data_IF_415478295560
#
_entry.id   IF_415478295560
#
_cell.length_a   1.000
_cell.length_b   1.000
_cell.length_c   1.000
_cell.angle_alpha   90.00
_cell.angle_beta   90.00
_cell.angle_gamma   90.00
#
_symmetry.space_group_name_H-M   'P 1'
#
loop_
_entity.id
_entity.type
_entity.pdbx_description
1 polymer ?
#
# COMPACT_ATOMS: atom_id res chain seq x y z
N UNK A 1 -15.15 21.92 8.26
CA UNK A 1 -14.71 20.57 8.63
C UNK A 1 -13.87 19.87 7.46
N UNK A 2 -12.70 19.27 8.66
CA UNK A 2 -11.69 18.28 8.24
C UNK A 2 -12.58 17.01 7.08
N UNK A 3 -11.88 16.90 5.81
CA UNK A 3 -12.78 15.80 4.84
C UNK A 3 -13.05 14.41 5.42
N UNK A 4 -11.81 14.07 6.67
CA UNK A 4 -12.17 13.01 6.48
C UNK A 4 -12.39 12.93 8.57
N UNK A 5 -12.68 14.07 9.22
CA UNK A 5 -13.31 14.13 10.74
C UNK A 5 -14.27 12.76 10.54
N UNK A 6 -14.15 12.09 11.80
CA UNK A 6 -14.58 11.15 12.82
C UNK A 6 -14.52 9.67 11.71
N UNK A 7 -13.28 10.05 10.74
CA UNK A 7 -12.81 8.44 10.50
C UNK A 7 -11.71 8.17 11.03
N UNK A 8 -11.95 6.35 10.87
CA UNK A 8 -10.90 5.81 11.36
C UNK A 8 -10.11 4.66 9.80
N UNK A 9 -8.68 4.83 10.12
CA UNK A 9 -7.97 3.71 9.14
C UNK A 9 -7.41 2.81 9.77
N UNK A 10 -6.47 2.20 8.75
CA UNK A 10 -5.31 1.11 9.34
C UNK A 10 -4.29 1.54 8.31
N UNK A 11 -3.00 1.87 8.29
CA UNK A 11 -2.14 1.94 7.89
C UNK A 11 -1.16 0.59 7.90
N UNK A 12 -0.62 -0.34 7.00
CA UNK A 12 0.18 -1.16 6.77
C UNK A 12 1.51 -0.75 5.85
N UNK A 13 2.48 -1.52 6.47
CA UNK A 13 4.26 -0.99 5.68
C UNK A 13 4.58 0.36 6.04
N UNK A 14 4.19 1.39 7.09
CA UNK A 14 5.20 2.11 7.70
C UNK A 14 6.06 1.61 8.45
N UNK A 15 7.63 2.27 7.55
CA UNK A 15 9.12 1.96 8.40
C UNK A 15 9.88 2.84 8.76
N UNK A 16 9.12 3.83 8.24
CA UNK A 16 10.39 5.80 8.68
C UNK A 16 9.59 6.49 7.78
N UNK A 17 9.81 7.67 7.87
CA UNK A 17 9.61 9.23 7.27
C UNK A 17 9.86 9.03 5.90
N UNK A 18 10.23 8.54 4.99
CA UNK A 18 10.10 7.86 3.35
C UNK A 18 9.44 6.94 3.17
N UNK A 19 8.76 6.32 4.10
CA UNK A 19 8.17 5.03 3.84
C UNK A 19 6.84 6.20 2.61
N UNK A 20 6.15 5.33 1.47
CA UNK A 20 4.62 5.90 0.44
C UNK A 20 3.79 5.20 1.87
N UNK A 21 3.88 4.41 2.43
CA UNK A 21 2.67 4.39 3.80
C UNK A 21 2.71 5.59 4.50
N UNK A 22 4.09 6.37 4.99
CA UNK A 22 4.03 7.56 5.83
C UNK A 22 3.22 8.71 5.16
N UNK A 23 3.54 8.85 4.23
CA UNK A 23 3.23 9.89 2.92
C UNK A 23 1.22 9.45 2.71
N UNK A 24 0.78 8.79 2.97
CA UNK A 24 -0.45 8.36 2.94
C UNK A 24 -0.68 8.93 4.10
N UNK A 25 -0.25 8.18 5.14
CA UNK A 25 -0.84 8.14 6.42
C UNK A 25 -0.44 10.20 7.01
N UNK A 26 0.37 10.44 6.37
CA UNK A 26 0.22 12.02 7.06
C UNK A 26 -0.82 12.68 6.25
N UNK A 27 -1.25 12.57 4.52
CA UNK A 27 -2.49 13.30 4.44
C UNK A 27 -3.37 12.57 5.11
N UNK A 28 -4.02 11.39 5.19
CA UNK A 28 -4.92 11.23 6.02
C UNK A 28 -5.25 11.50 7.28
N UNK A 29 -4.36 11.62 8.38
CA UNK A 29 -3.95 12.38 9.32
C UNK A 29 -4.59 14.03 9.67
N UNK A 30 -3.71 14.88 8.52
CA UNK A 30 -4.23 15.98 7.97
C UNK A 30 -5.77 16.57 8.08
N UNK A 31 -6.18 15.10 6.93
CA UNK A 31 -7.45 15.22 6.77
C UNK A 31 -8.34 14.64 8.00
N UNK A 32 -8.18 14.72 9.25
CA UNK A 32 -8.87 14.29 10.52
C UNK A 32 -8.57 12.65 10.68
N UNK A 33 -8.39 11.81 10.32
CA UNK A 33 -8.71 10.87 9.92
C UNK A 33 -8.07 10.00 11.52
N UNK A 34 -8.39 9.45 12.44
CA UNK A 34 -7.41 8.51 13.18
C UNK A 34 -7.19 7.73 12.57
N UNK A 35 -5.35 7.04 13.19
CA UNK A 35 -5.20 5.95 12.34
C UNK A 35 -4.57 5.05 13.47
N UNK A 36 -4.42 3.83 12.81
CA UNK A 36 -4.09 2.28 13.42
C UNK A 36 -2.65 2.31 12.09
N UNK A 37 -1.61 1.58 12.73
CA UNK A 37 -0.44 1.53 12.30
C UNK A 37 0.19 -0.09 12.68
N UNK A 38 0.84 -0.86 11.69
CA UNK A 38 1.36 -2.02 11.71
C UNK A 38 2.57 -2.21 11.83
N UNK A 39 3.60 -2.91 12.39
CA UNK A 39 4.54 -2.92 12.27
C UNK A 39 5.07 -4.32 12.51
N UNK A 40 6.37 -4.84 11.37
CA UNK A 40 6.86 -6.43 11.58
C UNK A 40 8.04 -6.41 12.68
N UNK A 41 8.05 -7.29 13.66
CA UNK A 41 9.18 -7.52 14.24
C UNK A 41 10.12 -5.99 15.11
N UNK A 42 11.01 -5.89 16.14
CA UNK A 42 10.62 -5.23 17.00
C UNK A 42 11.74 -4.08 16.61
N UNK A 43 12.98 -4.28 15.45
CA UNK A 43 13.33 -3.39 14.62
C UNK A 43 12.76 -2.02 13.95
N UNK A 44 11.25 -2.23 13.47
CA UNK A 44 10.34 -1.24 13.45
C UNK A 44 9.76 -0.49 14.06
N UNK A 45 9.74 -1.34 15.29
CA UNK A 45 8.54 -0.78 16.35
C UNK A 45 8.44 0.73 17.00
N UNK A 46 9.55 1.00 17.71
CA UNK A 46 10.55 2.26 17.37
C UNK A 46 10.31 3.16 17.30
N UNK A 47 10.59 3.32 15.63
CA UNK A 47 10.67 4.28 14.52
C UNK A 47 8.63 4.36 14.25
N UNK A 48 8.10 2.95 14.16
CA UNK A 48 6.44 3.40 13.72
C UNK A 48 5.80 4.11 15.29
N UNK A 49 6.65 3.71 16.21
CA UNK A 49 6.02 4.33 17.89
C UNK A 49 6.52 6.10 17.38
N UNK A 50 7.17 6.22 17.15
CA UNK A 50 7.97 7.74 17.07
C UNK A 50 6.99 8.67 16.15
N UNK A 51 7.22 7.64 14.66
CA UNK A 51 5.90 8.55 13.68
C UNK A 51 4.62 8.68 14.20
N UNK A 52 3.89 7.52 14.75
CA UNK A 52 2.58 7.75 15.07
C UNK A 52 1.98 8.40 16.26
N UNK A 53 3.12 8.68 17.12
CA UNK A 53 2.99 9.98 17.93
C UNK A 53 2.92 11.05 17.42
N UNK A 54 3.18 11.59 16.28
CA UNK A 54 2.61 12.51 15.29
C UNK A 54 1.55 12.88 15.36
N UNK A 55 0.43 11.62 15.20
CA UNK A 55 -0.96 12.13 14.68
C UNK A 55 -1.54 11.28 16.07
N UNK A 56 -2.42 12.15 16.39
CA UNK A 56 -3.53 11.96 17.49
C UNK A 56 -4.26 10.96 17.99
N UNK A 57 -4.08 10.30 18.79
CA UNK A 57 -4.99 8.71 18.92
C UNK A 57 -4.68 7.92 18.41
N UNK A 58 -3.49 7.91 17.52
CA UNK A 58 -3.24 6.26 16.93
C UNK A 58 -3.13 5.36 17.60
N UNK A 59 -3.16 4.22 17.28
CA UNK A 59 -2.48 3.16 16.82
C UNK A 59 -1.78 2.46 16.94
N UNK A 60 -0.54 1.45 17.69
CA UNK A 60 0.47 0.56 17.17
C UNK A 60 0.41 -0.46 16.95
N UNK A 61 0.60 -1.61 16.69
CA UNK A 61 0.29 -2.77 16.81
C UNK A 61 1.60 -3.95 15.96
N UNK A 62 1.46 -4.99 16.55
CA UNK A 62 2.23 -5.91 15.81
C UNK A 62 1.99 -6.43 14.73
N UNK A 63 2.53 -6.81 13.26
CA UNK A 63 1.55 -7.80 12.31
C UNK A 63 2.67 -8.37 11.63
N UNK A 64 2.99 -9.56 11.49
CA UNK A 64 3.20 -9.91 10.27
C UNK A 64 2.25 -10.45 9.76
N UNK A 65 2.14 -10.41 8.23
CA UNK A 65 1.00 -10.79 7.45
C UNK A 65 0.88 -11.69 6.27
N UNK A 66 2.07 -12.86 6.94
CA UNK A 66 1.92 -14.26 6.68
C UNK A 66 1.43 -14.88 8.35
N UNK A 67 0.88 -14.18 8.93
CA UNK A 67 0.48 -15.05 10.19
C UNK A 67 -1.10 -14.18 10.30
N UNK A 68 -2.17 -15.63 9.91
CA UNK A 68 -3.53 -14.81 10.30
C UNK A 68 -3.75 -14.26 11.56
N UNK A 69 -3.07 -15.17 12.60
CA UNK A 69 -3.52 -15.14 14.11
C UNK A 69 -3.03 -13.67 14.41
N UNK A 70 -2.18 -13.05 14.03
CA UNK A 70 -2.04 -11.75 13.96
C UNK A 70 -2.55 -10.97 13.64
N UNK A 71 -2.85 -10.83 12.12
CA UNK A 71 -3.52 -10.43 11.61
C UNK A 71 -5.32 -10.46 12.03
N UNK A 72 -5.30 -11.60 12.34
CA UNK A 72 -6.72 -11.36 13.69
C UNK A 72 -6.90 -10.47 14.54
N UNK A 73 -5.58 -10.61 15.67
CA UNK A 73 -5.45 -9.88 16.68
C UNK A 73 -5.08 -8.56 16.01
N UNK A 74 -4.75 -8.17 15.12
CA UNK A 74 -4.92 -6.54 15.08
C UNK A 74 -6.49 -6.26 14.95
N UNK A 75 -6.96 -6.52 13.76
CA UNK A 75 -8.58 -6.43 13.62
C UNK A 75 -9.42 -6.16 14.79
N UNK A 76 -8.88 -6.92 15.88
CA UNK A 76 -9.50 -6.88 16.64
C UNK A 76 -9.36 -6.56 17.27
N UNK A 77 -8.10 -5.64 17.94
CA UNK A 77 -7.62 -4.49 18.38
C UNK A 77 -8.04 -2.78 17.96
N UNK A 78 -8.38 -2.76 17.04
CA UNK A 78 -9.06 -1.61 15.98
C UNK A 78 -10.69 -2.09 16.16
N UNK A 79 -10.91 -3.24 16.28
CA UNK A 79 -12.68 -3.26 16.76
C UNK A 79 -12.81 -2.58 18.34
N UNK A 80 -11.98 -3.14 19.14
CA UNK A 80 -12.20 -2.35 20.60
C UNK A 80 -12.04 -1.06 20.98
N UNK A 81 -10.88 -0.52 19.70
CA UNK A 81 -10.30 0.92 20.05
C UNK A 81 -11.43 2.12 19.38
N UNK A 82 -11.66 1.64 17.94
CA UNK A 82 -12.05 2.21 16.66
C UNK A 82 -13.77 2.49 16.73
N UNK A 83 -14.21 0.63 17.22
CA UNK A 83 -15.39 0.53 16.58
C UNK A 83 -15.75 0.29 15.37
N UNK A 84 -14.89 0.69 14.18
CA UNK A 84 -15.10 0.74 12.76
C UNK A 84 -14.00 0.96 12.28
N UNK A 85 -14.30 0.68 10.55
CA UNK A 85 -12.29 0.94 9.50
C UNK A 85 -13.09 1.67 8.95
N UNK A 86 -13.09 2.78 8.47
CA UNK A 86 -13.58 3.70 7.10
C UNK A 86 -12.27 3.61 6.02
N UNK A 87 -11.19 3.00 6.19
CA UNK A 87 -10.00 3.01 5.28
C UNK A 87 -8.96 1.83 5.52
N UNK A 88 -8.63 0.86 4.87
CA UNK A 88 -7.11 0.17 5.04
C UNK A 88 -6.31 0.72 3.53
N UNK A 89 -4.95 0.75 4.09
CA UNK A 89 -4.04 0.83 3.42
C UNK A 89 -3.15 -0.25 3.24
N UNK A 90 -2.94 -1.36 2.26
CA UNK A 90 -1.95 -2.00 1.91
C UNK A 90 -0.97 -1.43 1.30
N UNK A 91 0.09 -1.57 1.97
CA UNK A 91 1.86 -0.99 1.72
C UNK A 91 2.06 -1.73 1.90
N UNK A 92 2.55 -3.03 1.40
CA UNK A 92 3.38 -4.14 1.62
C UNK A 92 3.80 -5.41 0.52
N UNK A 93 5.37 -5.39 0.64
CA UNK A 93 6.22 -5.58 -0.60
C UNK A 93 7.15 -6.39 0.01
N UNK A 94 7.32 -7.59 -0.37
CA UNK A 94 8.67 -8.48 0.02
C UNK A 94 8.83 -9.58 -1.05
N UNK A 95 10.42 -9.44 -1.22
CA UNK A 95 10.90 -10.76 -2.38
C UNK A 95 11.97 -10.84 -1.47
N UNK A 96 12.73 -11.71 -1.66
CA UNK A 96 14.65 -12.25 -1.36
C UNK A 96 15.11 -11.43 -2.51
N UNK A 97 16.06 -10.65 -2.05
CA UNK A 97 17.18 -10.00 -3.07
C UNK A 97 17.78 -10.46 -4.25
N UNK A 98 17.98 -11.72 -3.68
CA UNK A 98 18.38 -12.40 -5.22
C UNK A 98 16.91 -12.89 -5.84
N UNK A 99 15.75 -12.90 -6.13
CA UNK A 99 14.97 -12.86 -6.89
C UNK A 99 14.80 -11.90 -7.70
N UNK A 100 15.09 -10.80 -7.41
CA UNK A 100 15.12 -9.66 -7.84
C UNK A 100 15.95 -9.18 -8.85
N UNK A 101 16.80 -9.78 -8.70
CA UNK A 101 18.32 -9.54 -9.90
C UNK A 101 18.27 -10.60 -10.66
N UNK A 102 18.90 -10.76 -11.91
CA UNK A 102 19.45 -11.58 -12.68
C UNK A 102 18.51 -12.34 -13.67
N UNK A 103 18.64 -13.62 -14.59
CA UNK A 103 17.69 -14.10 -14.91
C UNK A 103 16.41 -14.23 -14.43
N UNK A 104 14.93 -14.26 -15.02
CA UNK A 104 13.59 -14.05 -14.15
C UNK A 104 13.92 -15.79 -14.28
N UNK A 105 13.96 -16.25 -15.34
CA UNK A 105 14.01 -17.42 -15.21
C UNK A 105 14.45 -19.22 -14.42
N UNK A 106 15.71 -18.33 -13.29
CA UNK A 106 16.11 -18.94 -12.25
C UNK A 106 15.50 -18.70 -10.75
N UNK A 107 14.43 -17.98 -11.20
CA UNK A 107 13.28 -17.37 -9.89
C UNK A 107 12.96 -19.22 -9.06
N UNK A 108 13.30 -18.74 -8.12
CA UNK A 108 13.40 -20.42 -6.99
C UNK A 108 11.63 -20.57 -6.97
N UNK A 109 11.38 -21.76 -6.95
CA UNK A 109 9.95 -21.47 -6.43
C UNK A 109 9.65 -21.17 -4.76
N UNK A 110 10.19 -21.14 -4.10
CA UNK A 110 10.53 -20.27 -2.58
C UNK A 110 10.01 -18.95 -2.64
N UNK A 111 11.06 -18.36 -3.56
CA UNK A 111 11.03 -17.04 -3.50
C UNK A 111 9.60 -16.27 -4.44
N UNK A 112 9.61 -17.35 -5.47
CA UNK A 112 8.15 -17.17 -5.84
C UNK A 112 6.48 -16.86 -5.09
N UNK A 113 6.95 -18.24 -4.05
CA UNK A 113 5.66 -18.27 -2.84
C UNK A 113 5.78 -17.24 -2.26
N UNK A 114 7.07 -16.95 -1.57
CA UNK A 114 7.29 -15.53 -0.64
C UNK A 114 6.26 -14.55 -1.18
N UNK A 115 7.34 -14.14 -2.08
CA UNK A 115 7.16 -12.50 -3.10
C UNK A 115 5.24 -12.71 -3.71
N UNK A 116 4.87 -14.39 -3.81
CA UNK A 116 3.11 -13.31 -3.89
C UNK A 116 2.34 -13.20 -2.43
N UNK A 117 2.73 -14.70 -1.20
CA UNK A 117 2.10 -14.18 -0.43
C UNK A 117 2.57 -13.00 0.58
N UNK A 118 3.51 -12.82 0.81
CA UNK A 118 3.27 -10.94 1.39
C UNK A 118 3.34 -10.23 0.70
N UNK A 119 3.33 -10.03 -0.79
CA UNK A 119 3.00 -8.79 -1.48
C UNK A 119 1.80 -9.13 -2.02
N UNK A 120 0.90 -10.21 -2.51
CA UNK A 120 -0.59 -10.46 -2.93
C UNK A 120 -1.41 -10.66 -1.79
N UNK A 121 -1.06 -12.09 -1.70
CA UNK A 121 -2.10 -13.04 -1.13
C UNK A 121 -2.49 -11.71 0.55
N UNK A 122 -1.93 -11.49 0.85
CA UNK A 122 -1.65 -10.30 2.50
C UNK A 122 -3.16 -9.17 2.39
N UNK A 123 -2.89 -8.88 1.11
CA UNK A 123 -4.35 -8.07 0.64
C UNK A 123 -5.65 -8.72 1.01
N UNK A 124 -5.49 -10.25 0.59
CA UNK A 124 -6.70 -10.75 0.61
C UNK A 124 -6.72 -11.33 1.86
N UNK A 125 -5.87 -11.43 3.00
CA UNK A 125 -5.91 -12.03 4.40
C UNK A 125 -6.41 -10.76 5.04
N UNK A 126 -5.61 -9.64 5.18
CA UNK A 126 -5.87 -8.36 5.77
C UNK A 126 -7.62 -7.58 5.86
N UNK A 127 -7.69 -7.61 4.06
CA UNK A 127 -9.33 -7.30 3.71
C UNK A 127 -9.99 -8.32 4.23
N UNK A 128 -10.32 -9.51 4.46
CA UNK A 128 -11.44 -10.47 4.90
C UNK A 128 -11.02 -10.35 6.02
N UNK A 129 -10.08 -9.91 7.21
CA UNK A 129 -9.95 -9.61 8.61
C UNK A 129 -10.69 -8.29 8.80
N UNK A 130 -10.46 -7.42 8.12
CA UNK A 130 -11.04 -5.61 8.21
C UNK A 130 -12.16 -6.05 7.91
N UNK A 131 -13.15 -7.03 6.87
CA UNK A 131 -14.14 -6.55 6.33
C UNK A 131 -15.47 -6.51 7.08
N UNK A 132 -15.57 -7.13 8.46
CA UNK A 132 -16.69 -6.71 9.26
C UNK A 132 -16.86 -4.88 10.04
N UNK A 133 -15.52 -4.68 10.04
CA UNK A 133 -15.33 -3.23 10.33
C UNK A 133 -15.57 -2.16 9.06
N UNK A 134 -14.96 -2.42 8.34
CA UNK A 134 -15.02 -1.70 6.95
C UNK A 134 -16.85 -1.82 6.43
N UNK A 135 -17.53 -2.68 6.79
CA UNK A 135 -18.83 -2.74 6.39
C UNK A 135 -19.58 -1.81 7.48
N UNK A 136 -19.01 -1.74 8.98
CA UNK A 136 -19.95 -1.12 9.70
C UNK A 136 -19.79 0.53 9.50
N UNK A 137 -18.91 0.61 8.59
CA UNK A 137 -18.51 2.00 8.81
C UNK A 137 -19.55 2.89 7.39
N UNK A 138 -20.38 1.80 6.55
CA UNK A 138 -20.69 2.14 5.17
C UNK A 138 -20.57 2.80 4.01
N UNK A 139 -18.70 2.79 3.96
CA UNK A 139 -18.33 3.41 3.58
C UNK A 139 -16.96 3.10 3.19
N UNK A 140 -16.75 1.96 3.15
CA UNK A 140 -15.52 1.11 3.55
C UNK A 140 -14.31 1.59 2.12
N UNK A 141 -13.42 2.01 2.31
CA UNK A 141 -12.52 1.75 1.37
C UNK A 141 -10.73 1.40 1.22
N UNK A 142 -10.76 0.32 0.49
CA UNK A 142 -9.07 -0.58 0.93
C UNK A 142 -8.55 0.12 -0.74
N UNK A 143 -7.22 0.41 -0.08
CA UNK A 143 -5.80 0.93 -0.84
C UNK A 143 -5.00 -0.02 -1.21
N UNK A 144 -4.13 -0.55 -2.15
CA UNK A 144 -3.09 -1.15 -2.02
C UNK A 144 -2.37 -0.35 -3.35
N UNK A 145 -0.54 -0.65 -2.32
CA UNK A 145 0.29 0.04 -3.30
C UNK A 145 0.82 -0.86 -4.32
N UNK A 146 0.88 -0.48 -5.55
CA UNK A 146 1.69 -0.88 -6.86
C UNK A 146 2.74 -0.54 -8.17
N UNK A 147 2.97 -0.64 -8.66
CA UNK A 147 3.74 -0.24 -9.40
C UNK A 147 4.01 -1.34 -11.08
N UNK A 148 4.04 0.15 -12.02
CA UNK A 148 4.50 -0.01 -13.72
C UNK A 148 4.64 -1.55 -13.67
N UNK A 149 6.36 -1.61 -12.96
CA UNK A 149 6.39 -3.17 -13.08
C UNK A 149 5.08 -4.81 -13.21
N UNK A 150 4.48 -3.78 -13.12
CA UNK A 150 3.00 -5.03 -12.80
C UNK A 150 2.80 -5.31 -14.23
N UNK A 151 2.81 -3.81 -14.99
CA UNK A 151 2.54 -4.21 -16.56
C UNK A 151 3.50 -4.10 -17.95
N UNK A 152 4.82 -3.38 -17.07
CA UNK A 152 5.81 -3.52 -18.29
C UNK A 152 6.63 -4.38 -17.17
N UNK A 153 8.27 -5.45 -17.90
CA UNK A 153 9.50 -5.38 -17.54
C UNK A 153 10.35 -4.07 -17.12
N UNK A 154 10.53 -4.42 -15.71
CA UNK A 154 11.41 -3.05 -15.54
C UNK A 154 12.24 -4.04 -14.77
N UNK A 155 13.28 -3.85 -15.05
CA UNK A 155 14.66 -4.06 -14.43
C UNK A 155 14.96 -4.24 -13.14
N UNK A 156 15.59 -5.50 -13.07
CA UNK A 156 16.12 -5.76 -11.19
C UNK A 156 15.10 -6.07 -10.13
N UNK A 157 13.70 -6.34 -10.75
CA UNK A 157 12.21 -6.01 -10.47
C UNK A 157 11.44 -7.51 -10.36
N UNK A 158 11.71 -8.54 -11.60
CA UNK A 158 11.83 -9.96 -11.75
C UNK A 158 10.53 -10.45 -10.83
N UNK A 159 10.34 -11.07 -9.92
CA UNK A 159 9.55 -11.50 -8.90
C UNK A 159 8.53 -10.71 -8.75
N UNK A 160 8.74 -9.43 -8.16
CA UNK A 160 8.13 -8.47 -7.65
C UNK A 160 6.92 -8.13 -9.16
N UNK A 161 7.61 -7.75 -9.67
CA UNK A 161 6.55 -7.26 -10.95
C UNK A 161 5.49 -8.42 -11.50
N UNK A 162 5.80 -9.94 -11.08
CA UNK A 162 4.80 -10.98 -11.15
C UNK A 162 3.35 -10.82 -9.90
N UNK A 163 4.19 -10.57 -8.38
CA UNK A 163 3.41 -10.65 -7.60
C UNK A 163 2.81 -9.31 -7.48
N UNK A 164 2.95 -8.19 -8.00
CA UNK A 164 2.37 -6.75 -8.02
C UNK A 164 1.83 -7.21 -9.28
N UNK A 165 1.35 -7.62 -10.04
CA UNK A 165 0.49 -8.27 -11.27
C UNK A 165 -0.68 -9.00 -10.61
N UNK A 166 -0.42 -10.23 -9.70
CA UNK A 166 -1.28 -10.62 -9.19
C UNK A 166 -2.11 -9.54 -7.73
N UNK A 167 -1.68 -8.93 -7.23
CA UNK A 167 -2.24 -7.84 -6.19
C UNK A 167 -2.61 -6.72 -7.30
N UNK A 168 -2.57 -6.74 -8.21
CA UNK A 168 -3.92 -5.81 -9.40
C UNK A 168 -5.16 -6.08 -9.98
N UNK A 169 -4.50 -7.86 -10.29
CA UNK A 169 -5.67 -8.60 -10.11
C UNK A 169 -6.69 -8.81 -9.12
N UNK A 170 -6.01 -9.15 -7.99
CA UNK A 170 -6.82 -8.91 -6.43
C UNK A 170 -7.15 -7.95 -6.22
N UNK A 171 -7.32 -6.58 -6.70
CA UNK A 171 -7.85 -5.77 -6.22
C UNK A 171 -9.50 -5.44 -7.57
N UNK A 172 -8.95 -6.01 -8.50
CA UNK A 172 -10.32 -6.03 -8.84
C UNK A 172 -10.98 -7.03 -9.11
N UNK A 173 -10.75 -8.56 -8.25
CA UNK A 173 -11.15 -9.40 -7.51
C UNK A 173 -12.33 -8.85 -6.69
N UNK A 174 -11.41 -8.22 -5.47
CA UNK A 174 -12.16 -7.82 -3.75
C UNK A 174 -13.07 -6.59 -4.53
N UNK A 175 -12.45 -5.91 -5.40
CA UNK A 175 -13.57 -4.78 -5.61
C UNK A 175 -15.33 -5.30 -5.80
N UNK A 176 -14.93 -6.81 -6.92
CA UNK A 176 -16.51 -7.03 -7.28
C UNK A 176 -17.09 -7.80 -6.19
N UNK A 177 -16.21 -8.36 -5.93
CA UNK A 177 -16.54 -9.21 -4.35
C UNK A 177 -17.02 -8.12 -2.93
N UNK A 178 -17.02 -7.43 -3.08
CA UNK A 178 -17.42 -6.48 -2.28
C UNK A 178 -17.75 -5.31 -2.20
N UNK A 179 -17.70 -4.75 -3.49
CA UNK A 179 -19.10 -3.65 -3.41
C UNK A 179 -20.56 -3.76 -3.47
N UNK A 180 -20.76 -5.08 -3.88
CA UNK A 180 -22.54 -5.18 -2.77
C UNK A 180 -22.05 -5.20 -1.83
N UNK A 181 -21.49 -5.03 -0.99
CA UNK A 181 -21.24 -4.50 0.60
C UNK A 181 -20.80 -3.35 0.75
N UNK A 182 -20.76 -2.45 -0.42
CA UNK A 182 -20.44 -1.06 0.68
C UNK A 182 -18.92 -0.72 0.45
N UNK A 183 -17.95 -1.84 0.07
CA UNK A 183 -16.22 -1.40 0.09
C UNK A 183 -15.81 -1.18 -1.20
N UNK A 184 -15.32 -0.28 -1.54
CA UNK A 184 -14.44 -0.12 -2.59
C UNK A 184 -12.90 -0.67 -2.29
N UNK A 185 -12.41 -0.95 -3.31
CA UNK A 185 -11.06 -1.68 -3.49
C UNK A 185 -10.56 -0.91 -4.98
N UNK A 186 -9.60 -0.28 -4.43
CA UNK A 186 -8.46 0.44 -5.44
C UNK A 186 -7.19 0.60 -5.09
N UNK A 187 -6.10 0.27 -6.44
CA UNK A 187 -4.66 0.74 -6.11
C UNK A 187 -3.90 2.08 -6.83
N UNK A 188 -2.94 2.14 -6.55
CA UNK A 188 -1.94 3.43 -6.72
C UNK A 188 -1.33 2.69 -6.87
N UNK A 189 -0.41 3.17 -8.48
CA UNK A 189 0.82 2.81 -9.16
C UNK A 189 1.29 3.37 -8.95
N UNK A 190 2.62 3.93 -8.07
CA UNK A 190 3.44 5.04 -7.80
C UNK A 190 4.64 4.86 -8.74
N UNK A 191 4.75 6.21 -8.92
CA UNK A 191 6.23 6.23 -9.97
C UNK A 191 7.28 6.17 -8.61
N UNK A 192 8.73 6.15 -8.94
CA UNK A 192 10.32 5.44 -8.08
C UNK A 192 9.85 7.10 -7.28
N UNK A 193 9.91 6.34 -6.18
CA UNK A 193 10.24 7.33 -4.81
C UNK A 193 11.17 6.75 -4.06
N UNK A 194 12.60 7.73 -3.18
CA UNK A 194 13.63 6.99 -2.59
C UNK A 194 12.70 6.32 -0.74
N UNK A 195 12.57 5.71 -1.22
CA UNK A 195 12.06 4.43 0.06
C UNK A 195 13.25 3.40 0.46
N UNK A 196 13.05 3.30 1.69
CA UNK A 196 13.67 1.97 2.21
C UNK A 196 13.94 0.57 1.15
N UNK A 197 12.46 0.39 1.15
CA UNK A 197 12.89 -0.86 -0.17
C UNK A 197 12.78 -0.41 -1.01
N UNK A 198 12.49 0.60 -1.81
CA UNK A 198 13.35 1.22 -3.28
C UNK A 198 14.79 1.08 -3.26
N UNK A 199 15.59 1.23 -2.26
CA UNK A 199 17.03 1.39 -2.27
C UNK A 199 17.40 -0.67 -2.27
N UNK A 200 16.61 -1.55 -1.75
CA UNK A 200 17.06 -2.70 -2.11
C UNK A 200 17.00 -3.58 -3.56
N UNK A 201 16.55 -2.31 -4.58
CA UNK A 201 16.36 -2.54 -6.24
C UNK A 201 17.91 -1.90 -6.70
N UNK A 202 18.52 -2.99 -7.27
CA UNK A 202 19.97 -2.64 -8.17
C UNK A 202 19.81 -1.70 -9.31
N UNK A 203 20.53 -0.89 -8.88
CA UNK A 203 20.18 0.77 -9.99
C UNK A 203 19.06 1.61 -9.61
N UNK A 204 18.62 1.39 -9.06
CA UNK A 204 17.45 2.48 -8.22
C UNK A 204 17.73 4.04 -8.73
N UNK A 205 19.01 4.28 -8.38
CA UNK A 205 19.69 5.96 -8.40
C UNK A 205 19.20 5.90 -9.87
N UNK A 206 19.60 5.01 -10.96
CA UNK A 206 19.99 5.00 -12.35
C UNK A 206 18.12 5.27 -13.00
N UNK A 207 17.27 4.29 -12.31
CA UNK A 207 15.86 4.81 -12.52
C UNK A 207 15.59 5.85 -12.06
N UNK A 208 15.36 6.46 -11.20
CA UNK A 208 14.69 7.97 -11.17
C UNK A 208 15.10 8.49 -11.98
N UNK A 209 16.85 8.58 -12.46
CA UNK A 209 17.03 9.61 -13.39
C UNK A 209 16.54 9.18 -14.68
N UNK A 210 16.15 8.27 -14.92
CA UNK A 210 15.73 7.73 -16.53
C UNK A 210 13.84 8.21 -15.80
N UNK A 211 13.44 7.88 -15.45
CA UNK A 211 12.35 8.11 -14.99
C UNK A 211 12.07 10.01 -15.07
N UNK A 212 12.54 10.74 -14.34
CA UNK A 212 12.43 11.98 -14.60
C UNK A 212 12.52 12.91 -15.90
N UNK A 213 13.79 12.32 -16.18
CA UNK A 213 14.07 12.61 -17.91
C UNK A 213 13.14 12.12 -19.29
N UNK A 214 12.28 10.94 -18.65
CA UNK A 214 11.04 10.50 -20.03
C UNK A 214 9.93 10.77 -19.31
N UNK A 215 9.27 10.76 -18.01
CA UNK A 215 8.17 11.32 -17.23
C UNK A 215 7.60 12.59 -18.22
N UNK A 216 6.62 12.87 -18.52
CA UNK A 216 5.83 13.78 -19.12
C UNK A 216 6.33 15.35 -18.72
N UNK A 217 5.82 14.88 -17.24
CA UNK A 217 6.52 16.05 -15.91
C UNK A 217 7.33 16.73 -15.73
N UNK A 218 8.50 15.55 -16.35
CA UNK A 218 9.98 15.53 -16.46
C UNK A 218 10.69 15.85 -14.77
N UNK A 219 10.07 15.65 -14.12
CA UNK A 219 10.43 15.10 -12.52
C UNK A 219 9.77 13.82 -12.02
N UNK A 220 10.14 12.93 -11.17
CA UNK A 220 9.90 11.95 -10.28
C UNK A 220 8.60 13.30 -9.62
N UNK A 221 7.74 11.94 -8.46
CA UNK A 221 6.81 12.27 -8.15
C UNK A 221 6.98 12.38 -6.32
N UNK A 222 6.26 13.31 -5.62
CA UNK A 222 6.65 13.37 -4.32
C UNK A 222 5.68 12.40 -3.25
N UNK A 223 5.86 11.91 -2.37
CA UNK A 223 5.16 11.47 -1.30
C UNK A 223 4.08 11.96 -1.19
N UNK A 224 3.96 13.53 -0.96
CA UNK A 224 2.43 14.03 -1.16
C UNK A 224 1.74 13.62 -1.80
N UNK A 225 2.20 13.64 -3.15
CA UNK A 225 0.96 13.40 -4.45
C UNK A 225 0.48 11.79 -4.12
N UNK A 226 1.11 11.05 -3.74
CA UNK A 226 1.02 10.17 -3.46
C UNK A 226 -0.26 9.87 -2.31
N UNK A 227 0.06 10.44 -1.25
CA UNK A 227 -0.69 10.19 0.21
C UNK A 227 -2.16 11.86 -0.34
N UNK A 228 -2.26 12.60 -1.70
CA UNK A 228 -3.13 13.35 -1.63
C UNK A 228 -4.03 12.42 -2.93
N UNK A 229 -3.46 11.91 -3.60
CA UNK A 229 -4.32 10.36 -4.30
C UNK A 229 -4.77 9.49 -3.32
N UNK A 230 -3.98 9.24 -2.12
CA UNK A 230 -4.67 8.08 -1.20
C UNK A 230 -5.82 8.37 -0.61
N UNK A 231 -5.50 10.18 -0.12
CA UNK A 231 -7.10 11.06 0.58
C UNK A 231 -8.00 11.00 -0.27
N UNK A 232 -8.04 11.36 -1.87
CA UNK A 232 -9.03 11.18 -2.63
C UNK A 232 -9.55 9.88 -2.46
N UNK A 233 -9.03 8.78 -2.98
CA UNK A 233 -9.69 7.36 -3.02
C UNK A 233 -10.11 7.69 -1.51
N UNK A 234 -9.43 7.66 -0.67
CA UNK A 234 -10.42 7.22 1.28
C UNK A 234 -11.60 7.96 0.91
N UNK A 235 -12.18 9.03 0.53
CA UNK A 235 -12.68 10.22 0.67
C UNK A 235 -14.36 9.75 -0.39
N UNK A 236 -15.29 10.59 -0.06
CA UNK A 236 -16.88 10.15 -0.41
C UNK A 236 -16.52 11.21 -2.30
N UNK A 237 -15.23 11.77 -2.27
CA UNK A 237 -15.05 12.16 -3.99
C UNK A 237 -14.82 11.13 -4.76
N UNK A 238 -14.49 9.78 -4.25
CA UNK A 238 -14.37 8.55 -5.16
C UNK A 238 -15.48 7.54 -4.97
N UNK A 239 -16.56 7.84 -4.41
CA UNK A 239 -17.59 6.58 -4.28
C UNK A 239 -17.66 6.13 -5.03
N UNK A 240 -17.75 6.39 -6.69
CA UNK A 240 -17.56 6.04 -8.17
C UNK A 240 -16.62 5.24 -8.46
N UNK A 241 -15.27 5.15 -7.38
CA UNK A 241 -13.95 4.43 -8.15
C UNK A 241 -13.86 2.97 -7.08
N UNK A 242 -13.90 2.31 -7.79
CA UNK A 242 -13.80 0.70 -7.11
C UNK A 242 -13.30 0.27 -8.51
N UNK A 243 -12.00 -0.90 -8.45
CA UNK A 243 -11.59 -1.92 -9.05
C UNK A 243 -10.26 -1.35 -9.85
N UNK A 244 -10.37 0.32 -10.01
CA UNK A 244 -9.34 0.77 -10.31
C UNK A 244 -7.93 0.66 -9.76
N UNK A 245 -6.86 1.21 -10.70
CA UNK A 245 -5.56 1.15 -10.67
C UNK A 245 -4.89 2.65 -11.06
N UNK A 246 -4.46 3.71 -10.44
CA UNK A 246 -4.83 4.87 -10.16
C UNK A 246 -3.43 5.28 -10.48
N UNK A 247 -2.90 5.40 -11.56
CA UNK A 247 -1.19 6.12 -11.63
C UNK A 247 -0.95 7.18 -11.15
N UNK A 248 0.26 7.64 -10.33
CA UNK A 248 0.59 8.45 -9.80
C UNK A 248 2.45 8.61 -10.00
N UNK A 249 2.83 8.60 -11.44
CA UNK A 249 4.20 8.17 -11.66
C UNK A 249 4.47 9.81 -12.47
N UNK A 250 3.84 10.93 -12.39
CA UNK A 250 4.39 11.90 -13.46
C UNK A 250 4.10 11.66 -15.05
N UNK A 251 3.19 10.82 -15.29
CA UNK A 251 2.64 10.54 -16.68
C UNK A 251 3.72 9.22 -17.23
N UNK A 252 4.57 8.95 -16.85
CA UNK A 252 5.87 8.02 -17.09
C UNK A 252 5.13 6.58 -17.97
N UNK A 253 3.40 5.88 -17.19
CA UNK A 253 3.46 4.82 -18.00
C UNK A 253 2.67 5.10 -19.50
N UNK A 254 2.57 6.55 -19.80
CA UNK A 254 1.72 6.68 -21.09
C UNK A 254 2.95 6.38 -22.22
N UNK A 255 4.29 6.36 -21.82
CA UNK A 255 4.90 6.70 -22.49
C UNK A 255 5.78 5.27 -22.89
N UNK A 256 6.34 5.42 -24.20
CA UNK A 256 6.84 4.25 -25.16
C UNK A 256 8.49 3.86 -25.14
N UNK A 257 8.81 3.86 -24.23
CA UNK A 257 10.18 4.06 -23.79
C UNK A 257 10.64 2.78 -22.86
#
# INVERSE_FOLDING_TARGET
MSLLANTTGVVLGVANKRSIAWGIAQALGAAGMRLAFTYQGDRLKENVEELAATLPGSLVLPCDVTSDAEITAVFDAIGRDFGRLDTLVHSIAYAPREELDGSFAATSREGFRMAHDISAYSLIGVTRAALPLLEQSGRGSVLAMTYYGAQKVSGNYNVMGVAKASLESTVRYLASALGPRGVRVNAISAGPVNTLAARGVRGFTGMLKHHAEHAPLRRNVELREIGDTALFLASSMASGITGEILFVDAGYNIMAV
#
